data_IF_370954007359
#
_entry.id   IF_370954007359
#
_cell.length_a   1.000
_cell.length_b   1.000
_cell.length_c   1.000
_cell.angle_alpha   90.00
_cell.angle_beta   90.00
_cell.angle_gamma   90.00
#
_symmetry.space_group_name_H-M   'P 1'
#
loop_
_entity.id
_entity.type
_entity.pdbx_description
1 polymer ?
#
# COMPACT_ATOMS: atom_id res chain seq x y z
N UNK A 1 16.44 -19.25 25.12
CA UNK A 1 15.00 -20.05 24.73
C UNK A 1 16.44 -20.66 23.33
N UNK A 2 16.36 -21.83 22.87
CA UNK A 2 16.79 -22.14 21.67
C UNK A 2 16.00 -22.17 20.71
N UNK A 3 16.38 -21.52 19.23
CA UNK A 3 15.31 -21.76 17.81
C UNK A 3 15.39 -22.83 17.52
N UNK A 4 14.30 -23.58 17.91
CA UNK A 4 14.12 -25.22 17.09
C UNK A 4 13.18 -24.89 15.91
N UNK A 5 13.39 -26.24 15.29
CA UNK A 5 12.06 -26.43 13.78
C UNK A 5 10.52 -26.24 14.54
N UNK A 6 10.77 -26.82 15.70
CA UNK A 6 9.19 -26.93 16.00
C UNK A 6 8.63 -25.02 16.77
N UNK A 7 9.64 -24.35 16.69
CA UNK A 7 9.01 -22.53 17.13
C UNK A 7 9.05 -21.86 15.94
N UNK A 8 9.78 -22.75 14.72
CA UNK A 8 9.65 -21.85 13.53
C UNK A 8 8.31 -22.49 12.43
N UNK A 9 8.01 -23.69 12.84
CA UNK A 9 6.65 -23.96 12.59
C UNK A 9 5.63 -23.09 12.95
N UNK A 10 5.71 -23.05 14.37
CA UNK A 10 4.66 -22.39 15.34
C UNK A 10 4.78 -20.65 14.97
N UNK A 11 5.59 -20.36 14.68
CA UNK A 11 5.83 -18.60 14.34
C UNK A 11 5.08 -19.16 12.53
N UNK A 12 5.54 -20.14 11.80
CA UNK A 12 4.58 -19.92 10.34
C UNK A 12 3.44 -20.06 10.42
N UNK A 13 2.56 -20.76 11.36
CA UNK A 13 1.35 -21.11 11.73
C UNK A 13 0.75 -20.01 12.06
N UNK A 14 0.82 -18.49 12.29
CA UNK A 14 0.13 -17.45 12.76
C UNK A 14 -0.03 -16.80 11.23
N UNK A 15 0.84 -17.44 9.88
CA UNK A 15 0.15 -17.05 8.21
C UNK A 15 -1.02 -17.47 8.29
N UNK A 16 -1.65 -18.62 9.00
CA UNK A 16 -3.11 -19.42 8.71
C UNK A 16 -3.77 -19.56 9.94
N UNK A 17 -3.48 -19.16 10.79
CA UNK A 17 -4.73 -19.57 12.06
C UNK A 17 -5.46 -18.77 12.74
N UNK A 18 -6.19 -17.85 11.59
CA UNK A 18 -7.34 -16.81 11.09
C UNK A 18 -7.21 -16.31 12.01
N UNK A 19 -6.43 -15.69 12.93
CA UNK A 19 -6.05 -14.32 13.68
C UNK A 19 -6.35 -13.29 13.40
N UNK A 20 -5.45 -13.08 12.14
CA UNK A 20 -4.86 -12.25 11.56
C UNK A 20 -5.45 -11.82 10.10
N UNK A 21 -6.62 -10.94 9.32
CA UNK A 21 -7.06 -10.62 8.47
C UNK A 21 -6.83 -9.64 7.62
N UNK A 22 -6.93 -9.22 6.44
CA UNK A 22 -6.76 -10.19 5.48
C UNK A 22 -5.49 -10.83 6.27
N UNK A 23 -5.03 -12.30 5.51
CA UNK A 23 -4.01 -13.41 5.72
C UNK A 23 -2.51 -12.23 5.67
N UNK A 24 -1.59 -12.74 6.32
CA UNK A 24 -0.55 -11.93 6.12
C UNK A 24 0.53 -12.45 5.34
N UNK A 25 1.80 -12.28 4.29
CA UNK A 25 2.25 -12.48 3.29
C UNK A 25 3.66 -12.44 4.59
N UNK A 26 4.20 -13.55 4.74
CA UNK A 26 5.40 -13.45 5.74
C UNK A 26 5.78 -14.88 5.34
N UNK A 27 7.49 -14.52 5.91
CA UNK A 27 8.36 -15.64 6.12
C UNK A 27 9.12 -15.94 7.46
N UNK A 28 9.24 -16.87 7.86
CA UNK A 28 9.63 -17.72 9.03
C UNK A 28 11.27 -18.12 8.75
N UNK A 29 12.33 -17.74 9.51
CA UNK A 29 13.76 -18.31 9.13
C UNK A 29 14.42 -17.85 10.19
N UNK A 30 15.52 -19.04 10.60
CA UNK A 30 16.61 -18.90 11.56
C UNK A 30 17.90 -18.13 10.89
N UNK A 31 18.38 -17.26 12.02
CA UNK A 31 19.83 -16.48 11.43
C UNK A 31 20.87 -16.53 12.55
N UNK A 32 21.88 -16.43 12.42
CA UNK A 32 22.90 -16.47 13.34
C UNK A 32 23.19 -14.82 13.01
N UNK A 33 23.60 -13.93 14.19
CA UNK A 33 23.68 -12.76 14.05
C UNK A 33 24.79 -12.64 15.47
N UNK A 34 26.11 -12.35 14.82
CA UNK A 34 27.25 -11.93 15.89
C UNK A 34 27.35 -13.36 16.85
N UNK A 35 27.34 -14.81 16.59
CA UNK A 35 27.17 -15.95 17.49
C UNK A 35 26.06 -16.36 18.20
N UNK A 36 24.80 -15.71 18.06
CA UNK A 36 23.62 -16.05 18.16
C UNK A 36 22.75 -16.59 17.61
N UNK A 37 22.03 -17.16 17.27
CA UNK A 37 20.77 -17.59 17.35
C UNK A 37 19.86 -16.85 17.62
N UNK A 38 18.73 -15.89 15.94
CA UNK A 38 17.83 -15.64 16.12
C UNK A 38 16.06 -16.48 15.11
N UNK A 39 15.84 -16.35 15.24
CA UNK A 39 14.19 -16.26 14.86
C UNK A 39 13.35 -15.19 14.44
N UNK A 40 13.85 -14.77 12.69
CA UNK A 40 13.80 -13.74 11.91
C UNK A 40 11.86 -13.96 11.24
N UNK A 41 11.06 -13.00 11.55
CA UNK A 41 9.83 -13.29 11.05
C UNK A 41 9.94 -11.91 10.24
N UNK A 42 9.77 -12.04 8.72
CA UNK A 42 9.50 -11.16 7.83
C UNK A 42 8.24 -10.83 7.09
N UNK A 43 7.57 -10.02 7.68
CA UNK A 43 5.86 -9.53 7.05
C UNK A 43 5.95 -8.73 5.85
N UNK A 44 5.40 -9.02 4.76
CA UNK A 44 4.97 -8.43 4.04
C UNK A 44 3.94 -7.05 4.02
N UNK A 45 4.50 -5.44 3.43
CA UNK A 45 3.14 -4.70 3.80
C UNK A 45 2.06 -5.26 2.94
N UNK A 46 0.68 -5.25 3.33
CA UNK A 46 -0.39 -5.42 3.15
C UNK A 46 -0.87 -4.61 1.64
N UNK A 47 -1.58 -5.18 0.55
CA UNK A 47 -2.31 -4.46 -0.62
C UNK A 47 -3.29 -3.87 -0.03
N UNK A 48 -4.31 -4.54 1.07
CA UNK A 48 -6.06 -4.50 1.79
C UNK A 48 -5.38 -4.13 3.27
N UNK A 49 -5.10 -2.95 3.45
CA UNK A 49 -5.18 -2.41 4.45
C UNK A 49 -6.50 -1.89 4.65
N UNK A 50 -7.27 -1.55 5.77
CA UNK A 50 -6.38 -2.10 7.87
C UNK A 50 -6.34 -3.70 7.65
N UNK A 51 -5.14 -4.01 8.23
CA UNK A 51 -4.72 -5.61 8.61
C UNK A 51 -5.32 -5.66 9.99
N UNK A 52 -6.36 -6.68 10.37
CA UNK A 52 -6.79 -6.94 11.93
C UNK A 52 -5.99 -8.49 12.50
N UNK A 53 -5.67 -8.01 13.59
CA UNK A 53 -5.38 -9.33 14.21
C UNK A 53 -6.61 -9.22 15.81
N UNK A 54 -7.45 -10.52 16.01
CA UNK A 54 -8.74 -10.54 17.03
C UNK A 54 -9.69 -9.63 16.68
N UNK A 55 -9.95 -9.40 15.46
CA UNK A 55 -11.01 -8.39 14.92
C UNK A 55 -10.21 -6.57 15.42
N UNK A 56 -9.47 -6.80 16.18
CA UNK A 56 -8.32 -5.19 16.05
C UNK A 56 -7.43 -4.71 15.33
N UNK A 57 -7.62 -3.37 14.39
CA UNK A 57 -6.95 -2.48 13.92
C UNK A 57 -5.41 -2.34 14.93
N UNK A 58 -4.72 -3.05 14.77
CA UNK A 58 -2.73 -2.81 15.22
C UNK A 58 -2.02 -1.57 14.46
N UNK A 59 -1.68 -0.69 15.16
CA UNK A 59 -0.84 0.48 14.45
C UNK A 59 0.45 0.49 15.28
N UNK A 60 1.78 0.28 14.10
CA UNK A 60 3.18 1.11 14.99
C UNK A 60 3.10 2.32 14.78
N UNK A 61 3.65 2.78 16.10
CA UNK A 61 4.33 4.66 16.22
C UNK A 61 5.59 4.13 16.89
N UNK A 62 6.33 3.97 15.91
CA UNK A 62 7.70 4.24 16.35
C UNK A 62 8.05 2.84 17.12
N UNK A 63 8.45 2.59 18.43
CA UNK A 63 9.06 1.16 19.00
C UNK A 63 7.13 0.73 19.46
N UNK A 64 6.42 1.47 20.04
CA UNK A 64 5.21 1.03 20.49
C UNK A 64 4.43 1.05 19.65
N UNK A 65 3.29 0.07 19.73
CA UNK A 65 1.92 -0.57 19.10
C UNK A 65 0.68 0.13 20.13
N UNK A 66 -0.39 0.23 19.88
CA UNK A 66 -1.28 0.47 19.58
C UNK A 66 -2.75 0.03 19.06
N UNK A 67 -3.71 0.26 19.56
CA UNK A 67 -5.12 -0.06 18.57
C UNK A 67 -4.85 1.37 17.91
N UNK A 68 -5.69 1.22 16.37
CA UNK A 68 -5.95 1.77 15.68
C UNK A 68 -7.19 3.07 15.94
N UNK A 69 -6.54 4.18 16.14
CA UNK A 69 -7.98 5.29 16.26
C UNK A 69 -8.37 5.68 15.24
N UNK A 70 -9.79 6.59 15.27
CA UNK A 70 -10.47 6.51 13.46
C UNK A 70 -9.86 7.32 12.63
N UNK A 71 -8.74 8.18 12.72
CA UNK A 71 -7.77 8.76 12.04
C UNK A 71 -6.75 7.70 11.29
N UNK A 72 -6.42 6.91 12.21
CA UNK A 72 -5.32 5.87 11.62
C UNK A 72 -6.14 4.64 10.61
N UNK A 73 -7.54 4.38 10.64
CA UNK A 73 -8.22 3.81 10.36
C UNK A 73 -8.94 4.21 9.08
N UNK A 74 -8.76 5.78 9.17
CA UNK A 74 -9.42 6.70 7.84
C UNK A 74 -7.89 5.86 6.79
N UNK A 75 -6.86 6.63 7.13
CA UNK A 75 -5.19 6.44 6.53
C UNK A 75 -5.08 5.23 5.97
N UNK A 76 -5.45 4.17 6.80
CA UNK A 76 -5.33 2.66 6.00
C UNK A 76 -6.11 2.66 5.33
N UNK A 77 -7.66 2.68 5.35
CA UNK A 77 -8.69 2.68 4.27
C UNK A 77 -8.46 3.61 2.96
N UNK A 78 -7.97 4.47 3.02
CA UNK A 78 -7.33 5.51 1.81
C UNK A 78 -6.11 4.69 1.30
N UNK A 79 -5.35 4.39 1.67
CA UNK A 79 -3.80 3.57 1.03
C UNK A 79 -4.81 2.28 0.10
N UNK A 80 -5.54 1.44 1.22
CA UNK A 80 -5.79 0.97 0.26
C UNK A 80 -7.05 1.01 -1.29
N UNK A 81 -7.69 2.13 -1.03
CA UNK A 81 -8.47 2.93 -1.97
C UNK A 81 -7.77 2.97 -3.10
N UNK A 82 -6.49 3.60 -2.64
CA UNK A 82 -5.30 4.44 -3.65
C UNK A 82 -4.70 3.13 -4.81
N UNK A 83 -4.71 1.54 -4.21
CA UNK A 83 -4.24 0.54 -4.71
C UNK A 83 -5.53 0.17 -5.63
N UNK A 84 -6.71 0.22 -5.27
CA UNK A 84 -8.14 -0.15 -5.94
C UNK A 84 -8.80 0.74 -6.58
N UNK A 85 -7.99 1.31 -7.87
CA UNK A 85 -8.82 2.35 -8.47
C UNK A 85 -9.44 1.87 -9.39
N UNK A 86 -10.37 2.32 -10.54
CA UNK A 86 -10.51 1.75 -11.68
C UNK A 86 -9.76 2.39 -13.00
N UNK A 87 -9.43 1.54 -13.89
CA UNK A 87 -8.56 2.51 -15.10
C UNK A 87 -8.70 3.41 -15.39
N UNK A 88 -9.37 4.23 -15.21
CA UNK A 88 -9.79 5.89 -15.42
C UNK A 88 -9.03 6.59 -14.71
N UNK A 89 -9.10 6.46 -13.16
CA UNK A 89 -8.43 6.85 -12.11
C UNK A 89 -6.76 6.15 -11.41
N UNK A 90 -6.19 5.29 -12.48
CA UNK A 90 -5.41 4.81 -12.17
C UNK A 90 -3.68 5.54 -12.81
N UNK A 91 -2.85 5.80 -12.02
CA UNK A 91 -1.98 6.92 -12.70
C UNK A 91 -0.75 5.82 -13.39
N UNK A 92 -0.41 6.13 -14.36
CA UNK A 92 0.27 5.39 -15.23
C UNK A 92 1.70 5.94 -14.76
N UNK A 93 2.70 5.42 -14.03
CA UNK A 93 3.82 5.66 -13.13
C UNK A 93 5.25 5.95 -14.13
N UNK A 94 4.98 5.38 -15.21
CA UNK A 94 5.85 5.28 -16.13
C UNK A 94 5.49 6.39 -17.63
N UNK A 95 4.23 6.60 -17.54
CA UNK A 95 4.36 8.03 -18.49
C UNK A 95 5.27 8.89 -17.68
N UNK A 96 5.87 9.71 -19.03
CA UNK A 96 6.43 11.16 -18.90
C UNK A 96 5.26 12.27 -19.68
N UNK A 97 5.78 13.91 -19.78
CA UNK A 97 5.85 14.15 -20.03
C UNK A 97 5.55 14.62 -21.19
N UNK A 98 6.86 13.90 -22.07
CA UNK A 98 6.66 13.95 -23.52
C UNK A 98 5.98 12.58 -24.12
N UNK A 99 5.15 11.65 -23.29
CA UNK A 99 3.96 10.83 -23.75
C UNK A 99 2.69 11.68 -24.04
N UNK A 100 2.37 12.61 -23.81
CA UNK A 100 1.56 13.59 -23.81
C UNK A 100 1.37 13.91 -25.86
N UNK A 101 0.21 13.21 -26.19
CA UNK A 101 0.24 13.77 -27.57
C UNK A 101 -0.39 15.61 -27.84
N UNK A 102 0.16 16.12 -27.81
CA UNK A 102 -0.02 17.68 -27.65
C UNK A 102 -0.56 18.28 -29.23
N UNK A 103 -0.67 17.04 -30.22
CA UNK A 103 -1.59 17.00 -31.52
C UNK A 103 -2.90 17.21 -31.58
N UNK A 104 -3.10 16.07 -30.26
CA UNK A 104 -4.62 15.19 -29.71
C UNK A 104 -5.05 16.95 -28.77
N UNK A 105 -4.23 17.17 -27.70
CA UNK A 105 -4.61 18.27 -26.93
C UNK A 105 -4.96 19.37 -27.55
N UNK A 106 -4.13 19.90 -28.70
CA UNK A 106 -4.66 20.99 -29.18
C UNK A 106 -5.69 21.13 -29.91
N UNK A 107 -5.65 20.21 -30.09
CA UNK A 107 -6.73 19.98 -31.94
C UNK A 107 -8.28 19.28 -31.41
N UNK A 108 -8.64 18.61 -30.57
CA UNK A 108 -8.98 17.76 -30.13
C UNK A 108 -10.13 18.11 -28.46
N UNK A 109 -8.94 17.78 -27.57
CA UNK A 109 -9.67 18.31 -26.61
C UNK A 109 -9.84 19.39 -26.07
N UNK A 110 -8.86 20.28 -26.20
CA UNK A 110 -8.62 21.89 -25.61
C UNK A 110 -10.06 22.59 -26.69
N UNK A 111 -10.17 22.79 -27.77
CA UNK A 111 -11.29 23.26 -28.35
C UNK A 111 -12.87 22.65 -28.07
N UNK A 112 -12.61 21.10 -27.59
CA UNK A 112 -13.70 20.42 -27.11
C UNK A 112 -14.25 20.80 -25.41
N UNK A 113 -13.34 20.83 -24.81
CA UNK A 113 -13.26 21.49 -23.54
C UNK A 113 -13.64 22.97 -22.88
N UNK A 114 -13.40 23.64 -23.50
CA UNK A 114 -13.27 24.83 -23.18
C UNK A 114 -13.82 26.25 -24.90
N UNK A 115 -14.44 27.28 -24.47
CA UNK A 115 -14.96 27.82 -25.23
C UNK A 115 -13.93 28.85 -25.61
N UNK A 116 -13.67 29.30 -27.36
CA UNK A 116 -12.46 29.87 -27.49
C UNK A 116 -12.31 31.41 -27.44
N UNK A 117 -13.06 31.83 -26.57
CA UNK A 117 -13.44 33.40 -26.11
C UNK A 117 -12.48 33.04 -24.52
N UNK A 118 -13.16 32.23 -23.90
CA UNK A 118 -12.61 31.52 -22.45
C UNK A 118 -11.14 31.22 -22.48
N UNK A 119 -10.71 30.48 -23.68
CA UNK A 119 -9.10 30.51 -23.93
C UNK A 119 -8.30 31.78 -24.62
N UNK A 120 -8.55 32.83 -25.36
CA UNK A 120 -8.14 34.19 -25.51
C UNK A 120 -8.28 34.83 -24.12
N UNK A 121 -9.46 35.03 -23.34
CA UNK A 121 -9.14 35.77 -22.15
C UNK A 121 -7.71 35.04 -21.18
N UNK A 122 -7.83 33.95 -20.82
CA UNK A 122 -6.55 33.32 -20.44
C UNK A 122 -5.22 33.56 -20.82
N UNK A 123 -5.12 33.66 -22.19
CA UNK A 123 -3.97 34.00 -23.14
C UNK A 123 -3.29 32.54 -23.76
N UNK A 124 -4.43 31.40 -23.76
CA UNK A 124 -3.92 29.95 -24.07
C UNK A 124 -4.09 29.91 -25.68
N UNK A 125 -4.14 30.79 -26.27
CA UNK A 125 -4.72 30.78 -27.61
C UNK A 125 -3.41 29.75 -28.69
#
# INVERSE_FOLDING_TARGET
>A
LAVTDQLLLALADMKTDGNILPLPVMTVEKRSLKGAEMAVVTVMPSDMPPVKYDGRIWVRTGPRRSIANEQDERILNERRRYKHLPFDLYPIPTARLSDLSRVIFENEYLPAAFAPDVLEENGRS
#
